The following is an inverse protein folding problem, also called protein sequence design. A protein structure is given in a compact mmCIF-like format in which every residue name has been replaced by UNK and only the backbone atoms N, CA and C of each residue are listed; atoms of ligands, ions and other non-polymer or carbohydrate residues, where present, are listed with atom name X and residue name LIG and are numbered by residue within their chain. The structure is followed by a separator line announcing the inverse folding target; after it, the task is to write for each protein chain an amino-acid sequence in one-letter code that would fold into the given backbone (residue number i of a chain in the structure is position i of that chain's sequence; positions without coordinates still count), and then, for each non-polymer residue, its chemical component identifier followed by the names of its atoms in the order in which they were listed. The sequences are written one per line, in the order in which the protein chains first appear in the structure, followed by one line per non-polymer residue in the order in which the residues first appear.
data_IF_432937303055
#
_entry.id   IF_432937303055
#
_cell.length_a   1.000
_cell.length_b   1.000
_cell.length_c   1.000
_cell.angle_alpha   90.00
_cell.angle_beta   90.00
_cell.angle_gamma   90.00
#
_symmetry.space_group_name_H-M   'P 1'
#
loop_
_entity.id
_entity.type
_entity.pdbx_description
1 polymer ?
#
# COMPACT_ATOMS: atom_id res chain seq x y z
N UNK A 1 49.03 -60.10 23.09
CA UNK A 1 48.04 -58.82 22.25
C UNK A 1 46.81 -59.27 22.91
N UNK A 2 46.06 -60.35 22.40
CA UNK A 2 44.68 -60.76 22.71
C UNK A 2 43.99 -60.25 23.96
N UNK A 3 44.71 -60.34 25.07
CA UNK A 3 43.90 -59.94 26.01
C UNK A 3 44.01 -58.43 26.59
N UNK A 4 44.84 -57.60 25.86
CA UNK A 4 45.41 -56.46 25.75
C UNK A 4 43.96 -55.53 24.92
N UNK A 5 43.17 -56.18 24.17
CA UNK A 5 42.76 -56.06 23.08
C UNK A 5 41.15 -55.98 24.16
N UNK A 6 41.00 -57.13 25.13
CA UNK A 6 39.27 -57.42 25.45
C UNK A 6 39.60 -56.37 26.80
N UNK A 7 41.07 -55.64 27.06
CA UNK A 7 40.45 -54.42 28.43
C UNK A 7 40.04 -53.68 27.74
N UNK A 8 41.02 -53.08 26.48
CA UNK A 8 40.55 -51.66 25.89
C UNK A 8 39.22 -51.57 25.26
N UNK A 9 38.79 -52.75 24.74
CA UNK A 9 36.89 -53.11 24.74
C UNK A 9 36.23 -52.76 25.65
N UNK A 10 36.56 -53.38 27.07
CA UNK A 10 35.84 -53.31 28.36
C UNK A 10 36.43 -51.58 28.71
N UNK A 11 36.94 -51.34 28.53
CA UNK A 11 36.93 -49.88 29.17
C UNK A 11 35.91 -49.02 27.82
N UNK A 12 36.23 -49.04 26.71
CA UNK A 12 35.30 -48.40 25.59
C UNK A 12 33.67 -48.81 25.74
N UNK A 13 33.32 -49.48 26.28
CA UNK A 13 31.94 -49.97 27.09
C UNK A 13 31.72 -49.33 28.02
N UNK A 14 32.67 -49.39 29.11
CA UNK A 14 32.24 -48.49 30.56
C UNK A 14 32.23 -46.66 30.15
N UNK A 15 32.86 -46.25 29.10
CA UNK A 15 32.65 -45.27 28.55
C UNK A 15 31.04 -44.79 27.68
N UNK A 16 30.99 -45.44 27.47
CA UNK A 16 29.11 -45.46 26.95
C UNK A 16 27.87 -45.03 27.74
N UNK A 17 27.98 -45.29 28.69
CA UNK A 17 27.20 -45.30 30.08
C UNK A 17 27.38 -43.60 31.07
N UNK A 18 28.65 -43.20 30.86
CA UNK A 18 28.41 -41.51 31.20
C UNK A 18 27.48 -40.47 30.14
N UNK A 19 27.04 -40.93 28.68
CA UNK A 19 25.99 -40.55 27.93
C UNK A 19 24.76 -40.08 28.45
N UNK A 20 23.83 -40.38 29.92
CA UNK A 20 22.71 -39.55 30.16
C UNK A 20 22.94 -38.34 30.84
N UNK A 21 23.68 -37.07 30.58
CA UNK A 21 22.90 -36.02 31.18
C UNK A 21 21.50 -35.87 31.26
N UNK A 22 21.32 -36.20 32.47
CA UNK A 22 19.19 -35.85 32.50
C UNK A 22 19.29 -34.69 32.23
N UNK A 23 18.17 -34.87 31.09
CA UNK A 23 17.19 -33.56 30.65
C UNK A 23 16.46 -33.09 31.69
N UNK A 24 17.34 -31.80 31.99
CA UNK A 24 16.50 -30.89 33.37
C UNK A 24 15.37 -31.21 32.98
N UNK A 25 14.52 -31.40 33.95
CA UNK A 25 13.10 -32.06 33.95
C UNK A 25 12.19 -30.88 33.59
N UNK A 26 11.68 -31.07 32.53
CA UNK A 26 10.58 -29.79 32.22
C UNK A 26 9.76 -29.67 33.11
N UNK A 27 9.91 -28.23 34.18
CA UNK A 27 9.29 -28.16 34.88
C UNK A 27 8.56 -26.89 34.58
N UNK A 28 7.43 -27.37 33.55
CA UNK A 28 6.30 -27.02 33.44
C UNK A 28 5.31 -27.29 34.17
N UNK A 29 4.30 -26.57 35.02
CA UNK A 29 3.43 -26.74 35.26
C UNK A 29 2.29 -27.04 33.85
N UNK A 30 1.83 -28.00 33.76
CA UNK A 30 0.41 -28.20 32.68
C UNK A 30 -1.03 -27.59 33.21
N UNK A 31 -1.27 -26.59 33.22
CA UNK A 31 -2.32 -25.96 33.89
C UNK A 31 -3.58 -26.85 33.08
N UNK A 32 -4.73 -26.48 34.16
CA UNK A 32 -5.79 -27.64 33.67
C UNK A 32 -6.70 -26.71 32.48
N UNK A 33 -6.57 -27.02 31.29
CA UNK A 33 -7.34 -26.00 30.72
C UNK A 33 -9.06 -25.68 31.56
N UNK A 34 -9.35 -27.03 31.78
CA UNK A 34 -11.03 -27.06 32.25
C UNK A 34 -11.26 -26.25 33.43
N UNK A 35 -10.01 -25.63 34.32
CA UNK A 35 -10.56 -24.85 35.61
C UNK A 35 -9.62 -23.47 34.92
N UNK A 36 -10.28 -22.73 34.32
CA UNK A 36 -10.43 -21.17 34.07
C UNK A 36 -11.01 -20.05 34.68
N UNK A 37 -10.15 -19.32 35.23
CA UNK A 37 -10.18 -17.92 35.97
C UNK A 37 -9.98 -16.82 35.23
N UNK A 38 -11.35 -15.78 34.76
CA UNK A 38 -11.47 -14.97 34.22
C UNK A 38 -9.92 -13.69 34.54
N UNK A 39 -9.03 -13.74 33.62
CA UNK A 39 -8.01 -12.60 34.01
C UNK A 39 -8.62 -11.13 33.49
N UNK A 40 -7.42 -10.23 33.38
CA UNK A 40 -7.70 -8.89 33.13
C UNK A 40 -7.56 -8.92 31.29
N UNK A 41 -6.79 -9.74 30.59
CA UNK A 41 -7.15 -10.01 29.23
C UNK A 41 -8.06 -10.06 29.06
N UNK A 42 -8.95 -10.79 29.37
CA UNK A 42 -10.62 -11.49 28.86
C UNK A 42 -11.62 -10.83 29.57
N UNK A 43 -11.55 -9.86 30.93
CA UNK A 43 -12.43 -8.61 30.67
C UNK A 43 -12.11 -7.80 29.66
N UNK A 44 -10.72 -7.57 29.25
CA UNK A 44 -10.66 -6.61 28.45
C UNK A 44 -11.48 -6.72 27.06
N UNK A 45 -10.67 -8.24 26.55
CA UNK A 45 -11.48 -9.02 25.37
C UNK A 45 -13.13 -8.78 25.37
N UNK A 46 -13.75 -8.88 26.26
CA UNK A 46 -15.19 -8.63 26.51
C UNK A 46 -15.82 -7.74 26.55
N UNK A 47 -14.85 -6.45 27.05
CA UNK A 47 -15.05 -5.02 27.04
C UNK A 47 -15.23 -4.19 25.56
N UNK A 48 -14.15 -4.59 25.01
CA UNK A 48 -13.44 -3.92 23.57
C UNK A 48 -14.12 -5.20 22.54
N UNK A 49 -14.12 -6.08 22.50
CA UNK A 49 -14.93 -6.99 21.36
C UNK A 49 -15.89 -7.59 21.40
N UNK A 50 -15.96 -8.82 22.54
CA UNK A 50 -17.06 -9.68 22.72
C UNK A 50 -18.48 -8.58 23.07
N UNK A 51 -18.49 -7.89 23.71
CA UNK A 51 -19.74 -6.71 24.05
C UNK A 51 -20.38 -6.07 22.78
N UNK A 52 -19.35 -5.16 22.50
CA UNK A 52 -19.86 -4.38 20.65
C UNK A 52 -19.79 -5.32 19.71
N UNK A 53 -18.93 -6.05 19.65
CA UNK A 53 -19.01 -6.89 18.01
C UNK A 53 -19.48 -8.29 18.26
N UNK A 54 -19.98 -8.70 19.51
CA UNK A 54 -19.81 -10.59 19.29
C UNK A 54 -18.84 -11.09 18.86
N UNK A 55 -17.84 -10.41 19.41
CA UNK A 55 -16.78 -11.17 18.88
C UNK A 55 -15.38 -12.20 19.64
N UNK A 56 -15.38 -13.57 19.80
CA UNK A 56 -14.54 -14.48 20.26
C UNK A 56 -12.72 -14.16 20.23
N UNK A 57 -12.33 -14.08 21.22
CA UNK A 57 -11.06 -14.48 20.60
C UNK A 57 -10.37 -15.19 21.08
N UNK A 58 -9.75 -16.43 20.29
CA UNK A 58 -9.65 -17.33 21.14
C UNK A 58 -7.41 -17.24 21.15
N UNK A 59 -7.00 -17.61 22.23
CA UNK A 59 -5.91 -16.91 22.42
C UNK A 59 -4.90 -18.09 22.76
N UNK A 60 -6.01 -18.94 23.74
CA UNK A 60 -5.07 -19.90 24.87
C UNK A 60 -5.52 -21.22 23.49
N UNK A 61 -4.25 -21.43 23.51
CA UNK A 61 -4.06 -22.60 22.74
C UNK A 61 -4.49 -23.62 22.32
N UNK A 62 -5.30 -24.44 21.57
CA UNK A 62 -6.04 -25.23 21.21
C UNK A 62 -5.72 -26.19 20.01
N UNK A 63 -5.40 -26.99 20.26
CA UNK A 63 -4.65 -28.09 19.23
C UNK A 63 -6.16 -28.12 17.69
N UNK A 64 -7.26 -28.45 18.48
CA UNK A 64 -8.06 -28.45 17.15
C UNK A 64 -8.54 -27.38 16.51
N UNK A 65 -8.20 -26.32 16.99
CA UNK A 65 -7.99 -24.64 16.21
C UNK A 65 -6.76 -24.71 14.73
N UNK A 66 -5.90 -25.91 14.57
CA UNK A 66 -5.49 -25.64 13.58
C UNK A 66 -5.03 -27.09 12.99
N UNK A 67 -4.60 -27.35 11.61
CA UNK A 67 -3.82 -28.69 11.31
C UNK A 67 -3.52 -29.16 12.17
N UNK A 68 -4.10 -30.55 11.96
CA UNK A 68 -3.06 -31.45 13.07
C UNK A 68 -1.98 -32.10 12.59
N UNK A 69 -1.39 -31.66 11.65
CA UNK A 69 0.47 -31.85 10.88
C UNK A 69 1.06 -30.57 11.00
N UNK A 70 0.59 -29.27 11.60
CA UNK A 70 1.24 -28.27 11.23
C UNK A 70 2.10 -27.86 12.98
N UNK A 71 2.93 -27.47 13.14
CA UNK A 71 3.88 -27.27 14.16
C UNK A 71 3.83 -25.56 14.98
N UNK A 72 3.02 -25.42 15.34
CA UNK A 72 2.28 -23.77 15.51
C UNK A 72 2.35 -23.44 17.38
N UNK A 73 3.36 -22.52 17.33
CA UNK A 73 3.05 -22.45 18.81
C UNK A 73 1.88 -21.36 19.41
N UNK A 74 2.34 -21.66 20.81
CA UNK A 74 0.86 -20.75 21.20
C UNK A 74 1.22 -18.89 21.17
N UNK A 75 0.55 -18.29 21.06
CA UNK A 75 0.97 -16.83 21.39
C UNK A 75 1.36 -16.58 22.67
N UNK A 76 2.25 -15.91 22.98
CA UNK A 76 2.57 -14.71 23.84
C UNK A 76 1.56 -14.21 24.33
N UNK A 77 0.90 -14.46 25.36
CA UNK A 77 -0.29 -13.86 26.25
C UNK A 77 0.16 -12.52 26.63
N UNK A 78 1.35 -11.47 26.65
CA UNK A 78 1.35 -10.15 26.32
C UNK A 78 1.20 -9.82 24.66
N UNK A 79 1.28 -10.43 24.11
CA UNK A 79 0.85 -10.08 22.34
C UNK A 79 -0.40 -9.76 22.01
N UNK A 80 -1.36 -10.60 22.94
CA UNK A 80 -2.44 -10.85 22.52
C UNK A 80 -3.35 -9.40 22.45
N UNK A 81 -3.44 -8.76 23.65
CA UNK A 81 -4.22 -7.45 23.39
C UNK A 81 -3.66 -6.37 22.55
N UNK A 82 -1.94 -6.40 22.73
CA UNK A 82 -1.49 -5.45 21.26
C UNK A 82 -2.35 -5.44 19.91
N UNK A 83 -1.82 -6.91 19.72
CA UNK A 83 -2.38 -8.24 18.51
C UNK A 83 -4.10 -7.25 17.98
N UNK A 84 -5.19 -7.40 19.61
CA UNK A 84 -6.21 -6.91 18.96
C UNK A 84 -6.11 -5.43 19.18
N UNK A 85 -5.77 -4.98 19.83
CA UNK A 85 -5.95 -3.20 19.50
C UNK A 85 -5.58 -3.00 18.11
N UNK A 86 -4.51 -3.43 17.46
CA UNK A 86 -4.53 -3.49 15.87
C UNK A 86 -5.81 -3.60 15.13
N UNK A 87 -5.91 -5.06 15.38
CA UNK A 87 -7.57 -5.08 14.55
C UNK A 87 -8.22 -4.17 14.82
N UNK A 88 -9.01 -3.94 16.29
CA UNK A 88 -9.82 -3.19 16.88
C UNK A 88 -9.55 -1.53 15.63
N UNK A 89 -8.00 -0.95 16.11
CA UNK A 89 -8.15 0.19 15.10
C UNK A 89 -7.76 0.20 13.79
N UNK A 90 -7.31 -0.19 13.07
CA UNK A 90 -6.98 -0.47 11.58
C UNK A 90 -8.14 -1.23 10.95
N UNK A 91 -8.89 -1.63 12.04
CA UNK A 91 -9.69 -2.87 10.82
C UNK A 91 -11.58 -2.86 11.22
N UNK A 92 -11.69 -2.67 12.44
CA UNK A 92 -12.99 -3.06 13.01
C UNK A 92 -13.66 -1.19 13.09
N UNK A 93 -13.12 -0.38 13.45
CA UNK A 93 -12.99 1.09 13.56
C UNK A 93 -13.20 1.91 12.30
N UNK A 94 -12.07 1.25 11.40
CA UNK A 94 -12.61 1.65 9.92
C UNK A 94 -13.96 1.37 9.46
N UNK A 95 -13.88 -0.47 9.46
CA UNK A 95 -15.30 -0.55 8.71
C UNK A 95 -16.59 0.11 9.60
N UNK A 96 -16.69 0.28 10.90
CA UNK A 96 -17.72 0.78 11.53
C UNK A 96 -17.77 2.15 11.38
N UNK A 97 -16.66 3.22 10.67
CA UNK A 97 -17.13 4.24 10.74
C UNK A 97 -17.31 4.71 9.25
N UNK A 98 -17.56 3.55 8.70
CA UNK A 98 -17.66 3.99 7.11
C UNK A 98 -18.83 3.34 6.72
N UNK A 99 -19.08 1.12 7.17
CA UNK A 99 -20.84 0.73 6.92
C UNK A 99 -21.44 0.63 8.13
N UNK A 100 -20.92 1.54 9.44
CA UNK A 100 -22.18 1.59 10.49
C UNK A 100 -22.38 -0.10 11.27
N UNK A 101 -22.95 0.58 12.08
CA UNK A 101 -23.46 -0.88 13.19
C UNK A 101 -24.07 -2.35 12.34
N UNK A 102 -25.01 -2.01 10.93
CA UNK A 102 -25.42 -2.68 10.14
C UNK A 102 -24.71 -3.92 9.55
N UNK A 103 -23.62 -3.36 9.01
CA UNK A 103 -22.26 -3.59 8.25
C UNK A 103 -22.08 -4.53 9.10
N UNK A 104 -21.07 -3.74 10.24
CA UNK A 104 -20.46 -4.64 10.74
C UNK A 104 -20.88 -5.55 12.26
N UNK A 105 -22.29 -5.98 12.40
CA UNK A 105 -23.30 -6.76 12.86
C UNK A 105 -23.46 -7.89 12.02
N UNK A 106 -23.78 -7.76 10.67
CA UNK A 106 -23.68 -8.71 9.48
C UNK A 106 -22.60 -9.74 9.18
N UNK A 107 -21.26 -8.88 8.25
CA UNK A 107 -20.26 -9.16 8.20
C UNK A 107 -18.66 -9.28 8.53
N UNK A 108 -18.80 -8.71 9.74
CA UNK A 108 -17.47 -8.75 10.37
C UNK A 108 -17.27 -10.27 11.00
N UNK A 109 -15.95 -10.51 11.22
CA UNK A 109 -15.89 -12.17 11.55
C UNK A 109 -16.41 -12.01 13.42
N UNK A 110 -17.13 -13.21 13.04
CA UNK A 110 -17.26 -13.07 14.97
C UNK A 110 -16.44 -14.53 15.69
N UNK A 111 -15.01 -14.83 15.46
CA UNK A 111 -14.21 -15.30 15.80
C UNK A 111 -12.44 -14.57 15.01
N UNK A 112 -11.63 -14.68 16.44
CA UNK A 112 -9.91 -14.64 15.62
C UNK A 112 -9.70 -15.57 16.80
N UNK A 113 -9.05 -16.18 15.43
CA UNK A 113 -7.75 -17.26 16.03
C UNK A 113 -6.54 -16.82 16.68
N UNK A 114 -5.65 -17.17 17.14
CA UNK A 114 -4.32 -16.34 17.12
C UNK A 114 -3.15 -17.53 17.98
N UNK A 115 -2.58 -17.30 17.16
CA UNK A 115 -1.02 -18.51 17.00
C UNK A 115 0.39 -17.47 17.00
N UNK A 116 0.97 -18.30 18.07
CA UNK A 116 2.19 -17.32 18.07
C UNK A 116 3.38 -17.62 16.87
N UNK A 117 3.63 -18.50 16.11
CA UNK A 117 4.32 -19.09 15.07
C UNK A 117 3.70 -19.07 13.80
N UNK A 118 4.32 -18.89 12.99
CA UNK A 118 3.39 -18.79 11.50
C UNK A 118 3.42 -20.36 11.23
N UNK A 119 2.30 -20.17 10.37
CA UNK A 119 2.11 -21.31 9.70
C UNK A 119 2.67 -22.01 8.41
N UNK A 120 3.93 -22.43 8.22
CA UNK A 120 4.91 -22.76 7.02
C UNK A 120 4.16 -24.18 6.48
N UNK A 121 4.08 -24.06 5.15
CA UNK A 121 4.27 -25.09 4.18
C UNK A 121 5.37 -25.74 3.91
N UNK A 122 4.87 -26.68 2.99
CA UNK A 122 6.37 -27.67 2.74
C UNK A 122 7.40 -27.49 2.00
N UNK A 123 6.68 -26.38 1.07
CA UNK A 123 7.53 -25.26 -0.36
C UNK A 123 8.16 -24.16 0.87
N UNK A 124 8.12 -23.99 1.93
CA UNK A 124 8.79 -22.78 2.95
C UNK A 124 7.87 -21.75 2.88
N UNK A 125 6.87 -21.16 2.39
CA UNK A 125 5.96 -20.07 1.92
C UNK A 125 5.39 -20.33 3.70
N UNK A 126 4.74 -19.21 3.90
CA UNK A 126 4.01 -18.84 5.20
C UNK A 126 2.47 -18.36 5.30
N UNK A 127 1.79 -18.90 5.44
CA UNK A 127 0.40 -18.59 5.69
C UNK A 127 0.49 -17.73 6.97
N UNK A 128 0.22 -16.32 6.90
CA UNK A 128 -0.29 -15.27 7.93
C UNK A 128 -1.35 -15.49 8.40
N UNK A 129 -2.51 -15.71 7.80
CA UNK A 129 -4.55 -15.31 8.37
C UNK A 129 -4.26 -16.66 7.11
N UNK A 130 -6.08 -16.97 7.83
CA UNK A 130 -6.86 -17.68 7.18
C UNK A 130 -7.98 -17.25 7.06
N UNK A 131 -9.36 -17.36 6.38
CA UNK A 131 -10.93 -17.50 6.55
C UNK A 131 -11.66 -18.65 6.43
N UNK A 132 -12.32 -18.86 7.38
CA UNK A 132 -13.31 -19.74 7.14
C UNK A 132 -14.73 -19.92 7.87
N UNK A 133 -15.69 -20.38 7.00
CA UNK A 133 -16.67 -20.62 7.30
C UNK A 133 -17.81 -19.10 7.76
N UNK A 134 -17.29 -17.86 6.87
CA UNK A 134 -17.77 -16.12 6.89
C UNK A 134 -17.86 -15.70 8.38
N UNK A 135 -17.10 -16.30 9.55
CA UNK A 135 -17.50 -16.34 10.30
C UNK A 135 -15.64 -16.41 11.41
N UNK A 136 -14.45 -17.12 11.22
CA UNK A 136 -13.57 -17.03 11.91
C UNK A 136 -12.47 -16.78 10.79
N UNK A 137 -11.40 -15.78 11.63
CA UNK A 137 -10.23 -15.49 10.98
C UNK A 137 -9.54 -15.67 12.05
N UNK A 138 -8.19 -16.88 11.11
CA UNK A 138 -7.30 -17.02 11.95
C UNK A 138 -5.91 -16.09 11.72
N UNK A 139 -4.78 -15.69 12.57
CA UNK A 139 -3.83 -15.36 12.21
C UNK A 139 -2.67 -15.84 13.23
N UNK A 140 -1.84 -15.95 12.19
CA UNK A 140 -0.23 -16.32 12.65
C UNK A 140 0.55 -15.47 12.76
N UNK A 141 1.59 -15.88 13.44
CA UNK A 141 3.05 -15.11 13.71
C UNK A 141 2.66 -13.97 14.72
N UNK A 142 1.83 -14.17 15.68
CA UNK A 142 1.86 -13.23 16.76
C UNK A 142 2.81 -12.39 17.52
N UNK A 143 3.68 -13.73 17.38
CA UNK A 143 5.08 -13.22 18.45
C UNK A 143 6.24 -12.12 17.80
N UNK A 144 5.54 -12.22 16.39
CA UNK A 144 6.64 -11.35 15.57
C UNK A 144 6.21 -9.63 15.87
N UNK A 145 4.69 -9.58 15.86
CA UNK A 145 4.40 -8.49 16.03
C UNK A 145 5.20 -7.56 16.67
N UNK A 146 5.15 -6.38 16.01
CA UNK A 146 6.02 -5.15 16.42
C UNK A 146 4.97 -3.97 16.22
N UNK A 147 4.20 -3.77 17.14
CA UNK A 147 3.40 -2.28 17.21
C UNK A 147 3.56 -1.27 16.63
N UNK A 148 5.18 -0.88 17.76
CA UNK A 148 5.94 0.47 17.47
C UNK A 148 6.39 0.64 15.60
N UNK A 149 6.12 -0.68 15.08
CA UNK A 149 6.65 -0.41 13.86
C UNK A 149 5.82 -0.53 12.22
N UNK A 150 5.65 0.70 11.76
CA UNK A 150 4.60 1.32 10.75
C UNK A 150 4.56 -0.21 10.08
N UNK A 151 5.47 -0.49 9.38
CA UNK A 151 5.63 -1.67 8.20
C UNK A 151 5.13 -3.18 9.10
N UNK A 152 5.25 -3.33 10.38
CA UNK A 152 4.65 -4.83 11.17
C UNK A 152 3.15 -4.22 11.29
N UNK A 153 2.59 -3.15 11.09
CA UNK A 153 1.62 -2.92 11.72
C UNK A 153 0.87 -3.11 10.07
N UNK A 154 1.33 -1.98 9.24
CA UNK A 154 0.99 -2.84 7.65
C UNK A 154 0.72 -3.75 7.32
N UNK A 155 2.05 -4.81 7.69
CA UNK A 155 1.53 -6.16 7.35
C UNK A 155 0.63 -7.13 7.78
N UNK A 156 0.47 -6.81 9.55
CA UNK A 156 -0.62 -7.61 9.54
C UNK A 156 -1.90 -6.67 9.34
N UNK A 157 -2.29 -6.02 9.03
CA UNK A 157 -2.98 -5.56 8.53
C UNK A 157 -3.55 -5.60 7.21
N UNK A 158 -2.59 -5.87 6.19
CA UNK A 158 -2.76 -6.46 4.77
C UNK A 158 -3.32 -8.15 4.83
N UNK A 159 -2.78 -8.52 5.85
CA UNK A 159 -3.45 -10.39 6.18
C UNK A 159 -4.96 -10.04 6.54
N UNK A 160 -5.03 -9.33 7.67
CA UNK A 160 -6.57 -9.28 7.81
C UNK A 160 -7.45 -9.21 6.85
N UNK A 161 -7.15 -7.41 5.93
CA UNK A 161 -8.16 -7.25 5.13
C UNK A 161 -8.17 -8.28 3.86
N UNK A 162 -7.13 -8.71 3.41
CA UNK A 162 -7.05 -9.93 2.69
C UNK A 162 -8.00 -10.68 2.90
N UNK A 163 -8.38 -11.72 4.51
CA UNK A 163 -8.62 -12.45 4.91
C UNK A 163 -10.36 -11.87 5.15
N UNK A 164 -10.76 -11.05 5.58
CA UNK A 164 -12.39 -10.04 5.39
C UNK A 164 -12.36 -10.03 4.25
N UNK A 165 -11.91 -9.56 3.06
CA UNK A 165 -12.58 -10.16 1.60
C UNK A 165 -12.57 -11.32 1.20
N UNK A 166 -11.96 -12.37 1.90
CA UNK A 166 -12.48 -13.66 1.22
C UNK A 166 -13.88 -14.25 2.41
N UNK A 167 -14.31 -13.59 3.70
CA UNK A 167 -14.95 -13.69 4.15
C UNK A 167 -16.46 -13.06 3.62
N UNK A 168 -16.50 -11.49 3.00
CA UNK A 168 -17.13 -10.87 1.92
C UNK A 168 -17.85 -11.43 0.99
N UNK A 169 -16.69 -12.21 0.00
CA UNK A 169 -16.86 -13.23 -0.83
C UNK A 169 -17.60 -14.09 -0.65
N UNK A 170 -17.34 -14.97 0.33
CA UNK A 170 -18.75 -15.91 0.99
C UNK A 170 -20.24 -15.43 0.77
N UNK A 171 -20.12 -14.18 1.20
CA UNK A 171 -21.55 -13.57 1.61
C UNK A 171 -21.99 -13.18 0.13
N UNK A 172 -20.96 -12.83 -0.30
CA UNK A 172 -21.55 -11.93 -1.76
C UNK A 172 -20.40 -12.23 -2.71
N UNK A 173 -21.04 -13.01 -4.08
CA UNK A 173 -20.08 -13.46 -5.20
C UNK A 173 -19.32 -12.45 -5.32
N UNK A 174 -17.90 -13.01 -6.00
CA UNK A 174 -17.55 -12.05 -7.04
C UNK A 174 -17.77 -11.88 -8.10
N UNK A 175 -18.14 -10.56 -8.46
CA UNK A 175 -18.72 -9.99 -9.75
C UNK A 175 -18.25 -11.23 -10.98
N UNK A 176 -19.19 -11.98 -11.91
CA UNK A 176 -18.14 -11.98 -13.25
C UNK A 176 -17.71 -11.19 -13.95
N UNK A 177 -17.76 -10.22 -14.24
CA UNK A 177 -17.06 -9.38 -14.78
C UNK A 177 -15.25 -9.18 -14.33
N UNK A 178 -15.22 -9.37 -13.26
CA UNK A 178 -13.55 -9.23 -12.96
C UNK A 178 -12.86 -10.68 -13.01
N UNK A 179 -13.77 -11.92 -13.47
CA UNK A 179 -13.11 -13.34 -14.08
C UNK A 179 -12.94 -12.95 -15.49
N UNK A 180 -13.37 -12.50 -15.97
CA UNK A 180 -13.10 -12.24 -17.16
C UNK A 180 -11.56 -11.43 -17.66
N UNK A 181 -11.48 -10.44 -17.06
CA UNK A 181 -10.38 -9.02 -17.00
C UNK A 181 -9.19 -10.20 -17.10
N UNK A 182 -8.87 -11.67 -16.40
CA UNK A 182 -7.81 -12.14 -16.29
C UNK A 182 -8.13 -13.96 -16.59
N UNK A 183 -8.64 -14.02 -17.38
CA UNK A 183 -9.42 -15.29 -18.16
C UNK A 183 -8.08 -16.25 -18.52
N UNK A 184 -7.67 -17.39 -18.20
CA UNK A 184 -6.39 -18.10 -18.92
C UNK A 184 -5.11 -17.87 -18.45
N UNK A 185 -5.42 -16.62 -17.54
CA UNK A 185 -3.64 -16.37 -16.77
C UNK A 185 -3.62 -16.62 -15.52
N UNK A 186 -4.29 -17.49 -14.77
CA UNK A 186 -4.21 -18.35 -13.45
C UNK A 186 -3.21 -18.75 -13.52
N UNK A 187 -2.67 -18.93 -12.58
CA UNK A 187 -1.79 -19.85 -12.53
C UNK A 187 -1.28 -20.34 -10.95
N UNK A 188 -1.40 -21.57 -10.55
CA UNK A 188 -1.74 -22.16 -9.34
C UNK A 188 -0.36 -22.10 -8.39
N UNK A 189 0.70 -22.37 -9.34
CA UNK A 189 1.99 -22.18 -8.44
C UNK A 189 2.47 -20.89 -8.41
N UNK A 190 2.06 -20.60 -7.01
CA UNK A 190 2.05 -18.90 -7.06
C UNK A 190 3.89 -18.44 -6.61
N UNK A 191 4.18 -19.70 -5.88
CA UNK A 191 6.08 -19.70 -4.98
C UNK A 191 7.21 -19.53 -6.90
N UNK A 192 6.40 -20.37 -7.71
CA UNK A 192 7.07 -20.34 -9.04
C UNK A 192 7.95 -18.61 -9.32
N UNK A 193 9.05 -18.67 -9.35
CA UNK A 193 9.86 -17.16 -9.75
C UNK A 193 10.39 -17.04 -10.98
N UNK A 194 10.12 -17.88 -11.94
CA UNK A 194 10.64 -17.93 -13.28
C UNK A 194 9.28 -17.65 -13.95
N UNK A 195 7.92 -18.95 -14.02
CA UNK A 195 6.87 -18.57 -14.31
C UNK A 195 5.57 -17.78 -13.93
N UNK A 196 6.29 -17.45 -12.68
CA UNK A 196 5.32 -16.45 -11.81
C UNK A 196 6.20 -15.39 -10.92
N UNK A 197 6.93 -14.43 -11.91
CA UNK A 197 7.71 -13.72 -11.33
C UNK A 197 7.05 -12.73 -11.17
N UNK A 198 7.26 -11.33 -9.93
CA UNK A 198 6.85 -10.23 -9.97
C UNK A 198 6.32 -9.39 -10.83
N UNK A 199 7.18 -9.75 -12.15
CA UNK A 199 7.01 -8.75 -13.32
C UNK A 199 6.01 -9.27 -13.98
N UNK A 200 6.37 -10.81 -14.57
CA UNK A 200 5.03 -11.63 -15.46
C UNK A 200 3.47 -11.42 -14.87
N UNK A 201 3.77 -11.44 -13.53
CA UNK A 201 2.17 -11.38 -12.95
C UNK A 201 1.93 -9.64 -12.83
N UNK A 202 2.71 -8.71 -12.56
CA UNK A 202 1.77 -7.20 -13.00
C UNK A 202 1.65 -7.09 -14.56
N UNK A 203 2.69 -7.92 -15.63
CA UNK A 203 2.28 -7.45 -16.82
C UNK A 203 1.24 -8.18 -17.36
N UNK A 204 0.60 -9.49 -16.47
CA UNK A 204 -0.74 -9.88 -17.07
C UNK A 204 -1.91 -9.28 -16.12
N UNK A 205 -1.59 -8.19 -15.81
CA UNK A 205 -2.26 -7.67 -14.23
C UNK A 205 -3.00 -7.92 -13.48
N UNK A 206 -1.62 -8.82 -12.61
CA UNK A 206 -2.08 -9.16 -11.35
C UNK A 206 -1.11 -8.36 -10.82
N UNK A 207 -1.56 -8.03 -9.08
CA UNK A 207 -0.80 -7.02 -8.02
C UNK A 207 0.26 -7.66 -7.42
N UNK A 208 -0.18 -9.01 -7.35
CA UNK A 208 1.08 -10.14 -6.48
C UNK A 208 1.28 -10.92 -7.74
N UNK A 209 2.42 -12.13 -6.99
CA UNK A 209 2.52 -13.36 -8.04
C UNK A 209 1.30 -14.15 -7.24
N UNK A 210 1.04 -13.65 -6.08
CA UNK A 210 -0.07 -14.25 -4.69
C UNK A 210 -1.65 -14.56 -5.82
N UNK A 211 -1.73 -13.57 -6.31
CA UNK A 211 -2.98 -13.20 -6.43
C UNK A 211 -3.18 -13.83 -8.41
N UNK A 212 -2.34 -14.64 -8.79
CA UNK A 212 -2.17 -15.75 -9.91
C UNK A 212 -2.90 -16.68 -9.37
N UNK A 213 -2.81 -17.06 -8.77
CA UNK A 213 -3.03 -18.52 -7.75
C UNK A 213 -4.86 -19.14 -7.91
N UNK A 214 -5.75 -18.16 -7.36
CA UNK A 214 -7.14 -18.15 -8.51
C UNK A 214 -7.47 -16.55 -8.43
N UNK A 215 -8.74 -17.18 -8.41
CA UNK A 215 -9.76 -15.47 -8.64
C UNK A 215 -10.04 -15.13 -7.07
N UNK A 216 -10.13 -15.95 -6.43
CA UNK A 216 -10.44 -15.25 -5.12
C UNK A 216 -9.75 -14.73 -4.20
N UNK A 217 -7.71 -15.39 -4.51
CA UNK A 217 -6.68 -14.48 -3.98
C UNK A 217 -7.00 -13.15 -4.81
N UNK A 218 -6.77 -13.05 -6.06
CA UNK A 218 -7.00 -12.20 -7.13
C UNK A 218 -7.94 -10.81 -6.64
N UNK A 219 -8.98 -10.93 -6.22
CA UNK A 219 -9.38 -10.50 -5.68
C UNK A 219 -9.66 -9.37 -4.20
N UNK A 220 -8.65 -10.88 -3.71
CA UNK A 220 -8.55 -10.11 -1.83
C UNK A 220 -7.87 -9.63 -2.08
N UNK A 221 -6.84 -9.56 -2.86
CA UNK A 221 -4.97 -8.82 -2.97
C UNK A 221 -5.36 -7.76 -3.84
N UNK A 222 -6.24 -7.10 -4.19
CA UNK A 222 -6.45 -5.74 -5.08
C UNK A 222 -7.38 -5.19 -4.25
N UNK A 223 -8.30 -5.54 -3.72
CA UNK A 223 -8.84 -4.91 -2.74
C UNK A 223 -8.02 -4.55 -1.33
N UNK A 224 -7.24 -5.36 -0.70
CA UNK A 224 -6.17 -5.39 0.36
C UNK A 224 -5.29 -4.21 0.24
N UNK A 225 -4.91 -4.59 -1.05
CA UNK A 225 -4.26 -3.92 -1.35
C UNK A 225 -4.47 -2.26 -1.62
N UNK A 226 -5.65 -2.06 -2.30
CA UNK A 226 -5.63 -0.07 -2.32
C UNK A 226 -6.55 0.48 -1.28
N UNK A 227 -6.77 -1.11 -0.20
CA UNK A 227 -6.95 0.03 1.16
C UNK A 227 -5.75 0.15 1.74
N UNK A 228 -4.66 -1.12 2.18
CA UNK A 228 -3.43 -0.66 2.68
C UNK A 228 -2.23 -0.48 2.23
N UNK A 229 -2.17 -0.30 0.85
CA UNK A 229 -0.82 -0.11 0.32
C UNK A 229 -1.38 1.62 -0.35
N UNK A 230 -2.99 1.80 -0.97
CA UNK A 230 -3.14 3.19 -0.86
C UNK A 230 -3.37 3.60 -2.44
N UNK A 231 -4.55 4.40 -2.94
CA UNK A 231 -4.19 4.33 -3.80
C UNK A 231 -3.42 4.96 -5.00
N UNK A 232 -2.02 5.22 -4.52
CA UNK A 232 -1.24 5.96 -5.08
C UNK A 232 0.28 5.19 -5.55
N UNK A 233 0.08 4.31 -4.63
CA UNK A 233 0.74 2.73 -4.53
C UNK A 233 0.16 2.16 -6.36
N UNK A 234 -1.18 1.80 -5.93
CA UNK A 234 -1.67 1.28 -6.89
C UNK A 234 -2.16 1.62 -8.18
N UNK A 235 -2.05 2.83 -8.50
CA UNK A 235 -1.89 3.57 -9.79
C UNK A 235 -0.66 3.46 -9.80
N UNK A 236 0.79 3.63 -9.49
CA UNK A 236 1.88 3.67 -9.68
C UNK A 236 2.45 2.16 -10.54
N UNK A 237 1.67 1.00 -9.33
CA UNK A 237 1.75 -0.54 -9.67
C UNK A 237 1.05 -0.69 -11.15
N UNK A 238 0.08 -0.30 -11.56
CA UNK A 238 -0.79 -0.05 -12.76
C UNK A 238 0.32 -0.05 -13.80
N UNK A 239 0.88 1.42 -13.55
CA UNK A 239 1.43 2.42 -14.72
C UNK A 239 2.38 1.77 -15.13
N UNK A 240 3.14 0.85 -14.29
CA UNK A 240 4.16 0.17 -14.58
C UNK A 240 4.12 -1.26 -15.45
N UNK A 241 3.17 -1.27 -15.35
CA UNK A 241 2.54 -2.71 -15.86
C UNK A 241 2.26 -3.23 -17.07
N UNK A 242 2.73 -2.20 -18.24
CA UNK A 242 2.57 -2.48 -19.33
C UNK A 242 0.97 -1.93 -20.01
N UNK A 243 0.99 -2.11 -21.53
CA UNK A 243 -0.30 -1.69 -21.77
C UNK A 243 -1.43 -2.91 -21.30
N UNK A 244 -1.36 -3.89 -21.74
CA UNK A 244 -2.46 -5.17 -21.39
C UNK A 244 -2.05 -5.03 -19.47
N UNK A 245 -1.15 -5.28 -18.87
CA UNK A 245 -1.59 -4.94 -17.36
C UNK A 245 -2.20 -3.77 -16.95
N UNK A 246 -1.79 -2.63 -17.10
CA UNK A 246 -2.43 -1.80 -16.87
C UNK A 246 -4.18 -1.09 -17.02
N UNK A 247 -4.40 -1.71 -18.14
CA UNK A 247 -5.42 -1.69 -18.52
C UNK A 247 -6.63 -2.79 -17.86
N UNK A 248 -5.87 -4.13 -17.33
CA UNK A 248 -6.49 -5.21 -16.44
C UNK A 248 -6.72 -4.61 -15.17
N UNK A 249 -5.67 -3.76 -14.87
CA UNK A 249 -5.52 -3.62 -13.44
C UNK A 249 -6.77 -2.30 -12.78
N UNK A 250 -6.55 -1.26 -13.90
CA UNK A 250 -7.77 -0.29 -13.98
C UNK A 250 -9.01 -1.08 -13.79
N UNK A 251 -9.48 -2.35 -15.16
CA UNK A 251 -10.49 -3.05 -14.72
C UNK A 251 -11.15 -3.64 -13.43
N UNK A 252 -9.91 -4.01 -12.89
CA UNK A 252 -9.83 -4.60 -11.79
C UNK A 252 -10.48 -3.61 -10.38
N UNK A 253 -9.69 -2.86 -10.39
CA UNK A 253 -10.03 -1.65 -9.65
C UNK A 253 -11.60 -1.45 -9.26
N UNK A 254 -12.04 -0.99 -10.78
CA UNK A 254 -13.33 -0.51 -11.53
C UNK A 254 -14.42 -1.95 -10.80
N UNK A 255 -14.28 -2.41 -11.08
CA UNK A 255 -15.27 -4.05 -10.37
C UNK A 255 -14.93 -4.14 -9.34
N UNK A 256 -13.84 -3.63 -8.43
CA UNK A 256 -13.93 -4.03 -7.12
C UNK A 256 -14.89 -2.41 -6.09
N UNK A 257 -14.91 -1.33 -6.79
CA UNK A 257 -14.85 0.23 -6.27
C UNK A 257 -16.96 -0.29 -6.49
N UNK A 258 -17.16 -0.96 -7.45
CA UNK A 258 -18.38 -1.29 -7.64
C UNK A 258 -19.12 -2.05 -6.64
N UNK A 259 -18.49 -3.19 -6.75
CA UNK A 259 -18.75 -4.45 -5.74
C UNK A 259 -18.82 -4.28 -4.77
N UNK A 260 -18.22 -3.26 -3.69
CA UNK A 260 -18.28 -2.44 -2.21
C UNK A 260 -19.43 -1.54 -2.49
N UNK A 261 -19.87 -0.64 -3.59
CA UNK A 261 -20.57 0.18 -3.54
C UNK A 261 -22.04 -0.43 -3.91
N UNK A 262 -21.65 -1.53 -4.77
CA UNK A 262 -23.34 -2.17 -4.63
C UNK A 262 -23.99 -3.46 -3.92
N UNK A 263 -22.69 -4.05 -3.05
CA UNK A 263 -23.34 -4.62 -2.18
C UNK A 263 -23.16 -4.53 -1.04
N UNK A 264 -22.41 -3.37 -0.17
CA UNK A 264 -22.73 -2.76 0.88
C UNK A 264 -22.77 -1.35 1.30
N UNK A 265 -23.15 -0.97 -0.18
CA UNK A 265 -23.63 0.80 0.31
C UNK A 265 -22.38 1.57 0.70
N UNK A 266 -21.47 0.91 0.80
CA UNK A 266 -20.05 1.67 1.13
C UNK A 266 -19.39 2.18 -0.50
N UNK A 267 -18.47 3.35 -0.22
CA UNK A 267 -17.54 3.72 -1.06
C UNK A 267 -15.47 3.59 -0.82
N UNK A 268 -15.41 2.67 -1.41
CA UNK A 268 -13.54 2.20 -1.36
C UNK A 268 -13.24 3.36 -1.31
N UNK A 269 -12.96 4.43 -1.80
CA UNK A 269 -13.01 5.98 -1.26
C UNK A 269 -12.77 6.16 0.13
N UNK A 270 -13.83 5.92 0.87
CA UNK A 270 -14.12 6.25 2.28
C UNK A 270 -13.46 5.61 3.11
N UNK A 271 -12.96 3.94 2.61
CA UNK A 271 -12.63 2.81 3.69
C UNK A 271 -10.97 3.25 3.69
N UNK A 272 -10.09 3.69 2.10
CA UNK A 272 -8.83 3.93 2.00
C UNK A 272 -8.39 5.17 3.09
N UNK A 273 -9.70 6.50 2.89
CA UNK A 273 -9.57 7.22 3.84
C UNK A 273 -9.27 7.04 5.20
N UNK A 274 -10.43 6.62 5.66
CA UNK A 274 -10.40 6.34 7.37
C UNK A 274 -9.46 5.14 7.68
N UNK A 275 -8.87 4.27 6.82
CA UNK A 275 -7.64 3.44 6.98
C UNK A 275 -6.39 4.13 7.59
N UNK A 276 -6.28 5.30 6.41
CA UNK A 276 -4.83 6.10 6.53
C UNK A 276 -5.18 6.88 7.25
N UNK A 277 -5.62 7.71 7.69
CA UNK A 277 -5.89 8.53 8.94
C UNK A 277 -5.81 7.68 9.95
N UNK A 278 -6.43 6.26 10.75
CA UNK A 278 -5.99 5.72 11.67
C UNK A 278 -4.19 5.50 11.50
N UNK A 279 -3.93 5.26 10.43
CA UNK A 279 -2.81 4.97 10.24
C UNK A 279 -1.62 5.96 10.65
N UNK A 280 -1.98 6.71 10.19
CA UNK A 280 -1.01 8.41 9.97
C UNK A 280 -1.39 8.79 11.59
N UNK A 281 -2.22 8.91 12.27
CA UNK A 281 -2.79 9.28 13.51
C UNK A 281 -2.52 8.38 14.57
N UNK A 282 -2.67 6.99 15.01
CA UNK A 282 -2.57 6.10 15.78
C UNK A 282 -0.84 5.70 15.74
N UNK A 283 -0.37 5.17 14.69
CA UNK A 283 0.84 4.48 13.88
C UNK A 283 1.91 5.50 13.82
N UNK A 284 1.44 6.52 13.47
CA UNK A 284 2.53 8.03 13.11
C UNK A 284 2.64 7.32 11.28
N UNK A 285 1.82 6.64 10.36
CA UNK A 285 2.62 6.31 9.24
C UNK A 285 2.66 7.78 8.59
N UNK A 286 3.38 7.50 7.35
CA UNK A 286 3.83 8.45 6.65
C UNK A 286 3.32 8.19 4.81
N UNK A 287 2.89 6.84 4.75
CA UNK A 287 3.43 6.11 3.47
C UNK A 287 2.43 6.64 2.57
N UNK A 288 1.33 7.53 3.18
CA UNK A 288 -0.16 7.79 2.29
C UNK A 288 0.18 9.57 2.00
N UNK A 289 1.74 10.12 2.33
CA UNK A 289 1.29 11.20 2.05
C UNK A 289 1.88 11.42 1.08
N UNK A 290 1.19 12.77 -0.31
CA UNK A 290 2.40 13.29 -1.86
C UNK A 290 3.71 13.31 -1.55
N UNK A 291 4.09 13.74 -0.37
CA UNK A 291 5.76 13.88 -0.57
C UNK A 291 6.60 12.41 -0.55
N UNK A 292 5.54 11.52 0.07
CA UNK A 292 5.87 10.07 0.39
C UNK A 292 5.95 9.32 -1.11
N UNK A 293 4.93 9.54 -2.07
CA UNK A 293 4.30 8.97 -3.07
C UNK A 293 5.71 9.43 -4.10
N UNK A 294 6.05 10.87 -4.11
CA UNK A 294 7.06 11.32 -4.89
C UNK A 294 8.41 11.01 -4.71
N UNK A 295 8.85 10.41 -3.29
CA UNK A 295 10.41 9.79 -3.01
C UNK A 295 10.32 8.47 -2.85
N UNK A 296 9.13 8.14 -3.20
CA UNK A 296 8.83 6.14 -3.46
C UNK A 296 8.74 6.41 -5.07
N UNK A 297 8.91 7.41 -6.30
CA UNK A 297 8.78 7.33 -7.56
C UNK A 297 7.49 7.33 -7.81
N UNK A 298 6.63 6.93 -7.68
CA UNK A 298 5.09 6.72 -7.84
C UNK A 298 4.91 8.01 -8.75
N UNK A 299 4.85 9.14 -8.78
CA UNK A 299 4.66 10.17 -9.40
C UNK A 299 5.63 10.55 -10.04
N UNK A 300 4.98 10.37 -12.11
CA UNK A 300 6.12 10.79 -12.96
C UNK A 300 6.33 12.36 -13.17
N UNK A 301 4.61 12.85 -13.24
CA UNK A 301 4.85 14.01 -13.35
C UNK A 301 3.45 14.72 -13.16
N UNK A 302 3.46 16.21 -12.77
CA UNK A 302 2.33 16.76 -12.32
C UNK A 302 2.29 17.38 -13.72
N UNK A 303 0.78 17.68 -14.14
CA UNK A 303 0.94 18.17 -16.23
C UNK A 303 0.05 19.48 -14.83
N UNK A 304 0.94 21.02 -14.92
CA UNK A 304 0.17 22.18 -14.69
C UNK A 304 -0.33 23.13 -15.91
N UNK A 305 -0.47 22.65 -16.96
CA UNK A 305 -1.36 22.80 -18.07
C UNK A 305 -2.71 23.48 -17.83
N UNK A 306 -2.82 24.69 -17.15
CA UNK A 306 -4.43 24.86 -16.43
C UNK A 306 -5.41 25.31 -17.48
N UNK A 307 -5.68 25.12 -18.86
CA UNK A 307 -6.17 25.10 -20.05
C UNK A 307 -6.92 23.63 -20.26
N UNK A 308 -6.05 22.82 -19.23
CA UNK A 308 -6.68 21.11 -19.53
C UNK A 308 -8.34 20.95 -19.07
N UNK A 309 -9.32 20.33 -19.16
CA UNK A 309 -10.60 19.77 -18.51
C UNK A 309 -10.75 20.58 -16.61
N UNK A 310 -8.89 19.52 -16.45
CA UNK A 310 -9.48 19.13 -14.47
C UNK A 310 -8.70 20.78 -14.13
N UNK A 311 -8.15 21.70 -14.89
CA UNK A 311 -8.16 23.15 -14.12
C UNK A 311 -9.20 23.89 -14.13
N UNK A 312 -9.96 23.65 -16.06
CA UNK A 312 -11.34 24.39 -15.95
C UNK A 312 -11.91 24.21 -14.93
N UNK A 313 -13.11 23.14 -14.40
CA UNK A 313 -13.17 22.20 -13.55
C UNK A 313 -13.27 22.96 -12.19
N UNK A 314 -12.19 22.84 -11.29
CA UNK A 314 -11.18 23.23 -10.28
C UNK A 314 -10.98 24.63 -9.73
N UNK A 315 -10.29 25.11 -10.87
CA UNK A 315 -9.62 26.34 -10.73
C UNK A 315 -8.35 26.10 -10.33
N UNK A 316 -7.33 26.91 -10.35
CA UNK A 316 -5.97 27.01 -9.78
C UNK A 316 -5.81 28.66 -9.58
N UNK A 317 -4.82 28.18 -8.18
CA UNK A 317 -4.19 29.49 -7.71
C UNK A 317 -3.87 31.11 -8.75
N UNK A 318 -4.44 32.10 -8.04
CA UNK A 318 -4.10 33.51 -9.22
C UNK A 318 -2.38 33.16 -9.15
N UNK A 319 -1.21 32.98 -8.01
CA UNK A 319 -0.16 32.68 -8.35
C UNK A 319 0.66 31.53 -9.39
N UNK A 320 -0.69 30.75 -9.58
CA UNK A 320 -0.12 29.39 -10.64
C UNK A 320 -0.77 30.46 -12.01
N UNK A 321 -1.91 30.86 -12.20
CA UNK A 321 -2.11 31.37 -13.52
C UNK A 321 -1.04 32.55 -13.46
N UNK A 322 -0.50 33.58 -13.01
CA UNK A 322 0.29 34.62 -13.28
C UNK A 322 1.51 33.77 -13.64
N UNK A 323 2.69 33.08 -13.33
CA UNK A 323 3.40 32.68 -13.50
C UNK A 323 3.48 31.29 -14.70
N UNK A 324 2.12 30.68 -14.72
CA UNK A 324 2.24 30.07 -16.31
C UNK A 324 1.65 31.05 -17.07
N UNK A 325 1.37 31.98 -17.23
CA UNK A 325 0.19 32.21 -17.86
C UNK A 325 1.43 33.19 -19.85
N UNK A 326 2.38 33.61 -19.78
CA UNK A 326 3.20 33.55 -20.55
C UNK A 326 3.56 32.29 -21.15
N UNK A 327 4.06 31.32 -20.65
CA UNK A 327 4.06 30.00 -21.48
C UNK A 327 2.95 29.63 -21.93
N UNK A 328 1.75 29.54 -21.19
CA UNK A 328 0.28 28.81 -21.65
C UNK A 328 -0.05 29.72 -22.91
N UNK A 329 0.44 31.12 -23.11
CA UNK A 329 -0.19 31.71 -24.13
C UNK A 329 0.86 31.52 -25.88
N UNK A 330 1.94 30.94 -25.37
CA UNK A 330 2.57 30.28 -26.69
C UNK A 330 3.84 30.50 -26.25
N UNK A 331 5.06 29.85 -27.09
CA UNK A 331 6.73 30.57 -26.73
C UNK A 331 7.05 30.87 -28.11
N UNK A 332 7.25 32.17 -28.42
CA UNK A 332 7.34 32.85 -29.39
C UNK A 332 6.36 32.50 -30.60
N UNK A 333 6.66 32.29 -32.06
CA UNK A 333 5.76 31.48 -32.89
C UNK A 333 4.56 30.16 -32.86
N UNK A 334 4.89 29.78 -31.78
CA UNK A 334 4.61 28.24 -31.17
C UNK A 334 3.47 28.13 -30.12
N UNK A 335 2.80 27.25 -30.43
CA UNK A 335 1.91 27.03 -29.75
C UNK A 335 2.19 25.89 -28.27
N UNK A 336 1.87 26.49 -27.51
CA UNK A 336 2.12 24.83 -26.24
C UNK A 336 1.30 24.13 -26.19
N UNK A 337 1.74 23.30 -26.27
CA UNK A 337 0.69 21.81 -26.14
C UNK A 337 0.90 21.36 -24.93
N UNK A 338 1.97 21.52 -23.87
CA UNK A 338 1.83 20.62 -22.29
C UNK A 338 2.46 21.55 -21.75
N UNK A 339 2.52 21.50 -19.86
CA UNK A 339 3.31 22.54 -19.48
C UNK A 339 3.59 20.77 -18.69
N UNK A 340 4.68 20.57 -18.04
CA UNK A 340 4.71 19.05 -17.24
C UNK A 340 5.93 19.49 -16.09
N UNK A 341 5.77 19.45 -14.65
CA UNK A 341 6.99 18.89 -13.85
C UNK A 341 7.02 17.52 -13.84
N UNK A 342 8.42 16.84 -14.53
CA UNK A 342 8.75 15.35 -14.10
C UNK A 342 9.90 15.01 -13.03
N UNK A 343 8.94 14.49 -12.30
CA UNK A 343 9.78 13.95 -11.35
C UNK A 343 11.39 12.76 -11.64
N UNK A 344 12.34 13.12 -11.87
CA UNK A 344 13.47 12.07 -11.95
C UNK A 344 13.58 10.88 -10.99
N UNK A 345 13.84 11.36 -10.12
CA UNK A 345 13.95 10.81 -8.50
C UNK A 345 13.87 12.04 -7.12
N UNK A 346 14.12 11.78 -6.35
CA UNK A 346 13.64 12.34 -5.26
C UNK A 346 14.28 13.60 -4.95
N UNK A 347 15.30 14.12 -5.81
CA UNK A 347 16.54 14.91 -5.96
C UNK A 347 16.58 15.62 -6.95
N UNK A 348 15.60 15.20 -8.25
CA UNK A 348 15.58 15.88 -9.28
C UNK A 348 14.24 16.10 -10.28
N UNK A 349 14.11 16.94 -10.71
CA UNK A 349 12.92 17.18 -11.51
C UNK A 349 13.50 17.84 -12.73
N UNK A 350 12.38 17.65 -14.08
CA UNK A 350 12.72 18.86 -15.02
C UNK A 350 11.30 19.25 -15.22
N UNK A 351 11.32 20.86 -15.67
CA UNK A 351 10.45 21.37 -16.16
C UNK A 351 10.26 21.16 -17.71
N UNK A 352 9.15 20.49 -17.82
CA UNK A 352 9.31 20.08 -19.75
C UNK A 352 7.67 21.13 -20.40
N UNK A 353 8.10 21.86 -21.10
CA UNK A 353 7.48 22.85 -21.97
C UNK A 353 7.23 21.99 -23.60
N UNK A 354 6.57 21.74 -23.87
CA UNK A 354 5.96 21.26 -24.97
C UNK A 354 5.35 22.00 -26.13
N UNK A 355 5.99 22.42 -27.08
CA UNK A 355 5.06 23.18 -28.26
C UNK A 355 5.37 22.43 -29.50
N UNK A 356 4.54 22.93 -30.61
CA UNK A 356 4.29 22.91 -31.82
C UNK A 356 4.23 24.40 -32.56
N UNK A 357 4.34 23.96 -33.85
CA UNK A 357 3.76 24.94 -34.97
C UNK A 357 2.38 25.20 -34.81
N UNK A 358 1.66 24.45 -35.10
CA UNK A 358 -0.13 25.13 -34.34
C UNK A 358 -0.76 23.64 -33.51
N UNK A 359 -2.00 23.54 -33.36
CA UNK A 359 -2.48 23.05 -32.44
C UNK A 359 -3.09 21.08 -33.34
N UNK A 360 -2.75 21.36 -34.64
CA UNK A 360 -2.72 19.98 -35.46
C UNK A 360 -1.59 19.25 -35.35
N UNK A 361 -0.70 20.36 -35.39
CA UNK A 361 0.89 19.11 -35.95
C UNK A 361 1.31 18.34 -34.87
N UNK A 362 1.39 17.18 -35.19
CA UNK A 362 1.83 15.92 -34.67
C UNK A 362 3.37 16.33 -34.36
N UNK A 363 3.95 16.85 -35.08
CA UNK A 363 5.96 16.80 -34.65
C UNK A 363 5.69 18.11 -33.15
N UNK A 364 6.14 17.30 -32.01
CA UNK A 364 5.77 18.06 -30.93
C UNK A 364 7.08 17.89 -30.52
N UNK A 365 7.75 19.26 -30.47
CA UNK A 365 9.23 19.81 -29.37
C UNK A 365 9.44 19.97 -28.05
N UNK A 366 10.22 19.49 -27.27
CA UNK A 366 9.97 19.98 -25.70
C UNK A 366 11.15 20.96 -25.23
N UNK A 367 11.29 21.36 -24.99
CA UNK A 367 12.35 22.52 -23.79
C UNK A 367 12.39 22.38 -22.54
N UNK A 368 13.67 21.28 -22.09
CA UNK A 368 13.52 21.19 -20.91
C UNK A 368 14.64 21.79 -20.06
N UNK A 369 14.25 22.03 -18.46
CA UNK A 369 14.79 22.83 -17.88
C UNK A 369 15.28 21.83 -16.63
N UNK A 370 16.40 21.69 -15.82
CA UNK A 370 16.72 20.68 -14.82
C UNK A 370 16.41 21.06 -13.80
N UNK A 371 15.88 20.75 -12.29
CA UNK A 371 15.75 21.33 -11.35
C UNK A 371 16.88 20.20 -9.73
N UNK A 372 17.40 21.21 -9.29
CA UNK A 372 17.54 20.18 -7.70
C UNK A 372 16.59 20.59 -6.98
N UNK A 373 16.27 19.27 -6.25
CA UNK A 373 15.55 19.28 -5.08
C UNK A 373 16.33 18.78 -3.78
N UNK A 374 15.63 19.78 -2.93
CA UNK A 374 16.76 19.87 -1.70
C UNK A 374 15.16 19.17 -0.46
N UNK A 375 15.61 18.91 0.45
CA UNK A 375 14.46 18.12 0.83
C UNK A 375 15.06 18.23 2.29
N UNK A 376 14.81 19.17 3.23
CA UNK A 376 14.19 19.26 5.00
C UNK A 376 13.01 19.71 5.86
N UNK A 377 12.38 18.59 6.32
CA UNK A 377 11.64 18.35 7.57
C UNK A 377 10.04 18.44 6.16
N UNK A 378 10.11 17.82 5.58
CA UNK A 378 9.21 17.77 4.29
C UNK A 378 8.95 19.54 3.72
N UNK A 379 9.96 20.47 3.56
CA UNK A 379 10.23 21.58 3.16
C UNK A 379 10.70 21.17 1.86
N UNK A 380 10.25 21.42 0.70
CA UNK A 380 11.35 21.64 -0.64
C UNK A 380 11.59 22.76 -1.31
N UNK A 381 12.76 22.76 -1.81
CA UNK A 381 13.44 23.82 -2.54
C UNK A 381 13.53 23.20 -4.00
N UNK A 382 13.57 24.10 -4.69
CA UNK A 382 14.05 23.97 -5.86
C UNK A 382 15.35 24.58 -6.23
N UNK A 383 16.49 24.49 -7.36
CA UNK A 383 17.47 25.30 -7.72
C UNK A 383 17.34 25.19 -9.38
N UNK A 384 17.62 25.55 -10.05
CA UNK A 384 17.98 25.15 -11.33
C UNK A 384 19.24 24.47 -11.02
N UNK A 385 19.41 23.15 -12.14
CA UNK A 385 20.84 22.12 -12.28
C UNK A 385 21.68 22.91 -12.57
N UNK A 386 23.12 23.12 -11.99
CA UNK A 386 24.22 23.54 -12.05
C UNK A 386 24.95 23.35 -13.80
N UNK A 387 24.56 21.73 -13.89
CA UNK A 387 24.86 21.13 -15.44
C UNK A 387 23.15 20.98 -16.09
N UNK A 388 22.87 21.54 -17.08
CA UNK A 388 21.26 21.05 -17.77
C UNK A 388 21.86 20.25 -18.28
N UNK A 389 20.57 19.29 -19.03
CA UNK A 389 21.24 18.07 -20.31
C UNK A 389 21.76 18.69 -21.18
N UNK A 390 22.44 18.04 -22.52
CA UNK A 390 22.43 18.40 -23.97
C UNK A 390 22.09 17.98 -24.79
N UNK A 391 21.92 18.32 -25.97
CA UNK A 391 21.05 18.07 -27.29
C UNK A 391 19.43 18.94 -27.21
N UNK A 392 18.52 18.26 -27.94
CA UNK A 392 17.47 18.50 -27.70
C UNK A 392 16.78 17.78 -26.62
N UNK A 393 15.99 18.02 -25.87
CA UNK A 393 15.80 19.31 -25.29
C UNK A 393 15.94 20.66 -24.97
N UNK A 394 17.37 20.39 -24.30
CA UNK A 394 17.60 21.08 -23.64
C UNK A 394 18.48 22.35 -24.55
N UNK A 395 18.74 22.17 -25.71
CA UNK A 395 19.31 23.36 -27.44
C UNK A 395 18.06 24.24 -27.33
N UNK A 396 16.64 23.60 -27.16
CA UNK A 396 15.76 24.47 -27.31
C UNK A 396 15.28 25.23 -26.29
N UNK A 397 15.68 24.78 -25.11
CA UNK A 397 15.25 26.02 -23.79
C UNK A 397 16.12 27.08 -24.11
N UNK A 398 17.47 27.63 -24.75
CA UNK A 398 18.30 28.40 -25.14
C UNK A 398 17.51 29.44 -25.61
N UNK A 399 16.49 29.19 -26.55
CA UNK A 399 15.97 30.12 -27.42
C UNK A 399 15.67 31.26 -26.39
N UNK A 400 15.88 32.58 -27.02
CA UNK A 400 15.67 33.82 -25.67
C UNK A 400 14.15 33.93 -25.87
N UNK A 401 13.00 33.53 -26.90
CA UNK A 401 11.68 34.17 -26.24
C UNK A 401 11.24 32.68 -25.69
N UNK A 402 11.84 31.53 -25.54
CA UNK A 402 11.34 30.51 -24.38
C UNK A 402 11.67 30.87 -23.10
N UNK A 403 13.08 31.33 -23.27
CA UNK A 403 14.16 31.79 -21.56
C UNK A 403 12.66 32.89 -21.19
N UNK A 404 12.30 33.86 -21.81
CA UNK A 404 11.83 34.80 -21.58
C UNK A 404 10.12 34.22 -20.86
N UNK A 405 9.66 33.46 -21.47
CA UNK A 405 8.02 32.78 -21.34
C UNK A 405 8.42 31.84 -19.94
N UNK A 406 9.29 31.24 -20.18
CA UNK A 406 9.45 30.29 -19.06
C UNK A 406 10.02 30.77 -17.51
N UNK A 407 11.15 31.84 -17.40
CA UNK A 407 11.86 32.57 -16.54
C UNK A 407 10.55 33.04 -15.24
N UNK A 408 9.43 33.37 -15.48
CA UNK A 408 8.58 33.44 -14.29
C UNK A 408 8.16 32.29 -13.16
N UNK A 409 7.96 31.01 -13.85
CA UNK A 409 8.50 29.78 -13.30
C UNK A 409 9.32 29.82 -13.02
N UNK A 410 10.40 29.90 -13.60
CA UNK A 410 11.63 29.32 -12.75
C UNK A 410 12.49 30.20 -11.40
N UNK A 411 12.08 31.08 -11.70
CA UNK A 411 12.36 32.50 -10.71
C UNK A 411 11.48 32.15 -9.73
N UNK A 412 9.97 32.07 -9.53
CA UNK A 412 9.17 31.56 -8.41
C UNK A 412 9.38 29.85 -7.90
N UNK A 413 10.42 29.05 -8.65
CA UNK A 413 10.13 27.69 -7.83
C UNK A 413 11.60 28.08 -7.53
N UNK A 414 12.77 29.10 -7.63
CA UNK A 414 13.94 29.66 -6.73
C UNK A 414 13.80 30.58 -5.42
N UNK A 415 12.58 31.34 -5.91
CA UNK A 415 12.10 32.13 -4.69
C UNK A 415 11.76 31.76 -3.15
N UNK A 416 11.36 30.59 -3.07
CA UNK A 416 10.47 30.12 -1.87
C UNK A 416 10.99 28.59 -2.00
N UNK A 417 10.16 28.01 -1.03
CA UNK A 417 10.04 26.18 -0.81
C UNK A 417 8.67 25.84 -0.54
N UNK A 418 8.42 24.94 -0.86
CA UNK A 418 7.39 24.08 -0.75
C UNK A 418 6.93 23.24 -0.12
N UNK A 419 5.41 22.85 0.36
CA UNK A 419 4.98 21.62 1.06
C UNK A 419 4.49 20.50 -0.33
N UNK A 420 4.63 19.32 -0.62
CA UNK A 420 3.99 18.59 -1.43
C UNK A 420 2.44 18.33 -0.76
N UNK A 421 1.46 18.61 -1.61
CA UNK A 421 0.22 17.90 -0.63
C UNK A 421 -0.76 17.26 -2.17
N UNK A 422 -1.60 16.76 -1.73
CA UNK A 422 -2.87 16.25 -2.76
C UNK A 422 -3.83 17.11 -2.85
N UNK A 423 -4.14 18.07 -3.94
CA UNK A 423 -5.12 18.90 -4.52
C UNK A 423 -6.48 18.08 -3.87
N UNK A 424 -7.26 18.90 -3.01
CA UNK A 424 -8.51 19.14 -2.63
C UNK A 424 -8.53 18.09 -1.64
N UNK A 425 -7.86 17.48 -0.78
CA UNK A 425 -7.67 15.92 -0.41
C UNK A 425 -8.99 15.04 -0.02
N UNK A 426 -9.47 16.07 1.20
CA UNK A 426 -10.37 15.20 2.20
C UNK A 426 -11.78 16.44 1.33
N UNK A 427 -11.56 17.07 0.80
CA UNK A 427 -12.57 17.93 0.96
C UNK A 427 -13.02 17.89 -0.73
N UNK A 428 -12.32 17.57 -1.60
CA UNK A 428 -13.05 17.96 -3.31
C UNK A 428 -14.58 16.86 -3.11
N UNK A 429 -15.57 17.59 -3.78
CA UNK A 429 -17.19 17.42 -3.80
C UNK A 429 -16.99 16.02 -4.75
N UNK A 430 -16.42 15.72 -5.62
CA UNK A 430 -16.27 14.76 -6.24
C UNK A 430 -15.03 13.49 -5.83
N UNK A 431 -14.47 13.25 -4.45
CA UNK A 431 -13.56 12.83 -4.30
C UNK A 431 -13.64 11.19 -4.19
N UNK A 432 -14.99 10.78 -4.86
CA UNK A 432 -14.83 9.18 -5.20
C UNK A 432 -14.15 9.37 -6.60
N UNK A 433 -14.14 10.06 -7.73
CA UNK A 433 -13.44 10.24 -8.95
C UNK A 433 -12.51 10.35 -9.03
N UNK A 434 -11.83 10.84 -7.81
CA UNK A 434 -10.70 12.10 -7.94
C UNK A 434 -9.71 11.59 -6.52
N UNK A 435 -10.02 10.89 -5.94
CA UNK A 435 -9.62 10.47 -4.88
C UNK A 435 -7.53 10.26 -5.73
N UNK A 436 -6.69 11.31 -4.79
CA UNK A 436 -5.24 11.60 -5.41
C UNK A 436 -5.15 11.42 -6.70
N UNK A 437 -5.71 11.94 -7.70
CA UNK A 437 -5.28 12.15 -8.94
C UNK A 437 -4.84 13.62 -9.16
N UNK A 438 -4.87 14.65 -8.27
CA UNK A 438 -4.41 15.58 -8.05
C UNK A 438 -3.37 15.75 -7.14
N UNK A 439 -2.43 16.93 -7.12
CA UNK A 439 -1.24 17.11 -6.47
C UNK A 439 -0.30 18.10 -7.13
N UNK A 440 0.19 18.60 -6.02
CA UNK A 440 1.29 19.83 -6.39
C UNK A 440 2.07 20.06 -5.16
N UNK A 441 2.32 21.46 -5.48
CA UNK A 441 3.08 22.47 -4.44
C UNK A 441 2.48 23.68 -3.74
N UNK A 442 2.35 23.72 -2.34
CA UNK A 442 2.07 24.49 -1.17
C UNK A 442 3.36 25.60 -1.15
N UNK A 443 3.19 26.39 -1.48
CA UNK A 443 4.46 27.96 -0.85
C UNK A 443 4.32 27.80 0.50
N UNK A 444 5.15 27.45 1.71
CA UNK A 444 5.37 28.02 2.65
C UNK A 444 5.25 29.10 2.86
N UNK A 445 5.39 30.22 2.67
CA UNK A 445 5.37 31.87 2.58
C UNK A 445 3.89 32.30 3.07
N UNK A 446 2.84 31.83 1.80
CA UNK A 446 1.79 31.73 1.69
C UNK A 446 1.03 30.76 1.26
N UNK A 447 0.13 30.00 2.19
CA UNK A 447 -0.51 28.69 1.69
C UNK A 447 -1.51 28.95 0.67
N UNK A 448 -1.79 29.98 0.15
CA UNK A 448 -3.06 30.16 -0.48
C UNK A 448 -2.54 29.96 -2.41
N UNK A 449 -0.74 30.28 -2.17
CA UNK A 449 -0.43 30.03 -3.47
C UNK A 449 0.28 28.67 -3.72
N UNK A 450 -0.67 28.10 -4.68
CA UNK A 450 -0.62 26.50 -4.64
C UNK A 450 -0.02 26.81 -6.21
N UNK A 451 0.42 25.69 -7.02
CA UNK A 451 0.90 24.73 -7.83
C UNK A 451 0.29 23.27 -8.09
N UNK A 452 -0.59 23.27 -8.60
CA UNK A 452 -1.03 22.28 -8.46
C UNK A 452 -2.04 21.44 -9.79
N UNK A 453 -1.59 20.37 -10.01
CA UNK A 453 -1.76 19.78 -11.63
C UNK A 453 -2.15 18.16 -11.36
N UNK A 454 -3.10 17.41 -12.87
CA UNK A 454 -3.11 16.11 -12.72
C UNK A 454 -1.62 15.52 -12.44
N UNK A 455 -1.84 14.23 -11.63
CA UNK A 455 -0.55 13.54 -11.58
C UNK A 455 -0.69 12.49 -12.63
N UNK A 456 0.44 12.31 -13.21
CA UNK A 456 0.78 11.17 -14.09
C UNK A 456 1.64 10.19 -13.07
N UNK A 457 1.09 9.09 -13.21
CA UNK A 457 1.89 7.74 -12.33
C UNK A 457 2.77 7.14 -12.67
N UNK A 458 3.92 7.35 -12.47
CA UNK A 458 5.61 6.23 -12.78
C UNK A 458 5.27 4.93 -13.04
#
# INVERSE_FOLDING_TARGET
MKSIYKILVALAVAYTFQGCNKEDKLNYKIENPDEFTAGELDKWISTNLTDPYNIEVIYRYQRNMHDVNKNISPPDEAKVQPQMQVVIDGFLDVYKNVGGATFMKTYTPKQFALFGSGNYETDGSVVAGTADGGRRVTLYGLNNLNVNSVSSVMGNLGTIHHEFVHILNQTRMIPEDFLLITIGDYYANWTNTTQNSVKISRELGFISPYARKNVGEDFAEVMSTLITDGQAYYDSYSANSGELGNSRLKAKEAVVRDYVQRNFGMELVDIQREFQKTMEEKYGSRDFKFSTAVSKGFIKSINLDSRQPWALSRGVSAKQSNITEAVLNGVGNYVVRGLNLRFIDAGKATLDVLFATDASTTNIWTASYDFTITTNNDVFSFALAATQGTGNPYDYAKFGYIVSDVNPIIDYFKSTSFKYDYMAGDADPNILENYKKYGGLIDVKNSANTIYGQLNFK
#
